data_IF_567622931308
#
_entry.id   IF_567622931308
#
_cell.length_a   1.000
_cell.length_b   1.000
_cell.length_c   1.000
_cell.angle_alpha   90.00
_cell.angle_beta   90.00
_cell.angle_gamma   90.00
#
_symmetry.space_group_name_H-M   'P 1'
#
loop_
_entity.id
_entity.type
_entity.pdbx_description
1 polymer ?
#
# COMPACT_ATOMS: atom_id res chain seq x y z
N UNK A 1 -6.34 -74.43 4.61
CA UNK A 1 -7.67 -73.16 4.86
C UNK A 1 -6.78 -72.65 6.68
N UNK A 2 -6.07 -71.48 5.84
CA UNK A 2 -4.92 -70.60 7.12
C UNK A 2 -5.96 -69.37 6.80
N UNK A 3 -6.56 -68.57 7.93
CA UNK A 3 -7.21 -67.79 7.74
C UNK A 3 -6.52 -66.50 8.18
N UNK A 4 -5.84 -65.44 7.23
CA UNK A 4 -5.36 -64.06 8.10
C UNK A 4 -6.23 -63.20 8.37
N UNK A 5 -5.74 -62.84 9.20
CA UNK A 5 -6.81 -61.47 10.30
C UNK A 5 -6.36 -60.19 10.10
N UNK A 6 -6.77 -59.04 9.16
CA UNK A 6 -6.57 -58.11 8.82
C UNK A 6 -7.40 -57.27 9.98
N UNK A 7 -7.06 -56.98 11.25
CA UNK A 7 -7.05 -56.14 12.16
C UNK A 7 -6.56 -54.99 11.91
N UNK A 8 -6.99 -53.84 11.57
CA UNK A 8 -6.12 -52.14 11.31
C UNK A 8 -5.39 -52.05 12.73
N UNK A 9 -4.25 -51.56 12.69
CA UNK A 9 -3.79 -50.78 13.91
C UNK A 9 -3.85 -49.83 13.79
N UNK A 10 -4.91 -48.66 14.10
CA UNK A 10 -4.45 -47.38 14.83
C UNK A 10 -3.34 -47.11 15.53
N UNK A 11 -2.29 -46.54 14.50
CA UNK A 11 -1.40 -45.80 14.73
C UNK A 11 -1.44 -44.55 15.53
N UNK A 12 -1.75 -44.20 16.81
CA UNK A 12 -1.82 -42.78 17.49
C UNK A 12 -0.61 -42.03 16.83
N UNK A 13 -0.64 -41.00 15.80
CA UNK A 13 0.21 -40.03 15.84
C UNK A 13 0.28 -38.97 16.73
N UNK A 14 1.02 -39.11 17.84
CA UNK A 14 1.03 -37.73 18.71
C UNK A 14 1.71 -36.08 17.85
N UNK A 15 0.69 -35.84 17.71
CA UNK A 15 0.50 -34.47 17.26
C UNK A 15 1.42 -33.34 18.20
N UNK A 16 2.80 -33.40 18.38
CA UNK A 16 3.72 -32.67 19.04
C UNK A 16 3.99 -31.43 18.50
N UNK A 17 2.46 -30.47 17.96
CA UNK A 17 2.28 -29.23 17.89
C UNK A 17 2.64 -28.17 18.70
N UNK A 18 4.11 -27.82 19.02
CA UNK A 18 4.51 -26.43 19.50
C UNK A 18 6.02 -26.06 18.96
N UNK A 19 5.77 -25.39 17.85
CA UNK A 19 6.80 -24.20 17.16
C UNK A 19 7.88 -23.76 18.36
N UNK A 20 9.30 -23.54 18.42
CA UNK A 20 9.98 -23.48 19.73
C UNK A 20 9.73 -21.82 19.84
N UNK A 21 9.04 -21.29 20.70
CA UNK A 21 9.10 -19.80 21.31
C UNK A 21 10.56 -19.40 21.47
N UNK A 22 10.91 -18.76 20.51
CA UNK A 22 12.26 -18.19 20.55
C UNK A 22 12.07 -16.77 21.75
N UNK A 23 12.52 -17.76 23.03
CA UNK A 23 12.90 -17.29 24.44
C UNK A 23 14.09 -16.29 24.59
N UNK A 24 13.73 -15.21 24.14
CA UNK A 24 15.60 -14.15 24.51
C UNK A 24 15.32 -14.49 25.65
N UNK A 25 16.54 -15.08 26.27
CA UNK A 25 17.21 -15.37 27.77
C UNK A 25 18.67 -14.45 27.43
N UNK A 26 17.88 -13.75 28.64
CA UNK A 26 19.45 -12.83 28.61
C UNK A 26 21.00 -13.29 29.42
N UNK A 27 21.97 -12.87 29.29
CA UNK A 27 23.08 -13.78 29.93
C UNK A 27 23.34 -13.17 31.06
N UNK A 28 23.40 -13.97 32.10
CA UNK A 28 24.29 -13.80 33.37
C UNK A 28 24.28 -12.63 34.13
N UNK A 29 23.32 -12.91 35.43
CA UNK A 29 23.87 -12.02 36.37
C UNK A 29 23.40 -12.53 37.72
N UNK A 30 24.51 -13.15 38.92
CA UNK A 30 24.18 -14.04 39.55
C UNK A 30 23.68 -13.14 40.70
N UNK A 31 23.14 -13.90 41.59
CA UNK A 31 22.20 -13.25 42.94
C UNK A 31 22.84 -11.83 43.76
N UNK A 32 21.77 -11.67 44.66
CA UNK A 32 21.63 -10.99 45.66
C UNK A 32 22.79 -9.25 45.89
N UNK A 33 21.75 -8.40 46.22
CA UNK A 33 22.11 -7.49 47.44
C UNK A 33 20.80 -6.42 47.15
N UNK A 34 20.36 -6.40 48.59
CA UNK A 34 19.40 -5.79 49.25
C UNK A 34 19.35 -3.95 49.05
N UNK A 35 18.19 -3.35 49.20
CA UNK A 35 17.52 -1.99 49.90
C UNK A 35 17.92 -0.28 49.12
N UNK A 36 17.12 -0.03 48.90
CA UNK A 36 17.22 1.02 49.25
C UNK A 36 17.09 2.57 47.64
N UNK A 37 15.73 2.83 47.47
CA UNK A 37 15.80 3.78 46.88
C UNK A 37 14.46 3.90 45.88
N UNK A 38 13.33 4.07 46.67
CA UNK A 38 12.29 4.43 46.14
C UNK A 38 11.91 5.87 45.94
N UNK A 39 13.24 6.02 44.20
CA UNK A 39 12.66 7.04 43.37
C UNK A 39 11.86 7.17 42.51
N UNK A 40 10.37 7.82 43.10
CA UNK A 40 9.84 7.94 42.06
C UNK A 40 10.20 9.31 40.62
N UNK A 41 10.82 8.12 39.86
CA UNK A 41 10.92 8.76 38.08
C UNK A 41 9.09 8.82 37.65
N UNK A 42 8.93 10.24 38.34
CA UNK A 42 7.59 11.17 37.86
C UNK A 42 8.23 11.42 36.70
N UNK A 43 8.44 10.42 34.96
CA UNK A 43 8.25 10.81 34.02
C UNK A 43 7.14 11.88 33.51
N UNK A 44 7.31 13.39 33.81
CA UNK A 44 6.72 14.12 33.22
C UNK A 44 7.30 14.50 31.66
N UNK A 45 7.01 12.85 30.93
CA UNK A 45 7.39 12.78 29.83
C UNK A 45 6.04 14.06 29.08
N UNK A 46 6.04 14.89 28.59
CA UNK A 46 4.71 15.99 28.35
C UNK A 46 4.75 15.15 26.43
N UNK A 47 3.31 14.26 26.79
CA UNK A 47 2.78 13.89 25.63
C UNK A 47 2.37 14.45 24.25
N UNK A 48 3.17 15.81 23.92
CA UNK A 48 2.97 16.46 23.11
C UNK A 48 4.27 16.75 22.17
N UNK A 49 5.28 16.68 22.91
CA UNK A 49 6.85 16.60 22.08
C UNK A 49 6.69 15.66 21.42
N UNK A 50 6.45 14.34 21.76
CA UNK A 50 6.44 12.91 21.39
C UNK A 50 5.59 12.70 20.05
N UNK A 51 4.45 13.64 19.75
CA UNK A 51 3.43 13.48 18.73
C UNK A 51 4.16 13.81 17.60
N UNK A 52 4.89 15.32 17.99
CA UNK A 52 5.49 16.56 16.72
C UNK A 52 6.79 15.18 15.78
N UNK A 53 7.16 14.77 16.79
CA UNK A 53 8.81 13.89 16.33
C UNK A 53 8.42 12.43 15.70
N UNK A 54 7.34 11.83 16.63
CA UNK A 54 6.96 11.14 15.65
C UNK A 54 6.20 10.96 14.26
N UNK A 55 5.52 11.77 14.06
CA UNK A 55 4.84 12.51 12.91
C UNK A 55 5.71 12.74 11.96
N UNK A 56 6.96 13.49 12.63
CA UNK A 56 8.55 13.80 11.42
C UNK A 56 9.35 12.54 11.25
N UNK A 57 9.25 11.46 12.11
CA UNK A 57 9.98 10.26 11.89
C UNK A 57 8.95 9.39 10.96
N UNK A 58 7.96 9.33 11.02
CA UNK A 58 7.18 8.76 10.06
C UNK A 58 6.96 9.19 8.87
N UNK A 59 7.06 10.75 8.23
CA UNK A 59 7.44 11.32 7.10
C UNK A 59 8.38 10.85 6.32
N UNK A 60 9.74 10.79 6.90
CA UNK A 60 10.87 10.29 6.92
C UNK A 60 10.57 9.22 6.32
N UNK A 61 10.61 8.03 7.12
CA UNK A 61 9.94 6.70 6.71
C UNK A 61 9.56 6.55 5.36
N UNK A 62 8.27 7.46 5.46
CA UNK A 62 7.37 7.54 4.66
C UNK A 62 8.20 7.77 2.90
N UNK A 63 9.46 9.21 3.06
CA UNK A 63 10.04 9.50 2.05
C UNK A 63 10.68 8.62 1.50
N UNK A 64 11.41 7.92 2.35
CA UNK A 64 12.60 6.75 2.50
C UNK A 64 11.86 5.60 1.55
N UNK A 65 11.03 5.67 1.70
CA UNK A 65 9.84 4.06 1.44
C UNK A 65 9.14 4.58 0.05
N UNK A 66 9.22 5.40 -0.20
CA UNK A 66 8.88 6.14 -1.60
C UNK A 66 10.29 6.57 -2.14
N UNK A 67 10.98 6.89 -2.16
CA UNK A 67 12.56 6.25 -2.91
C UNK A 67 12.83 5.20 -2.93
N UNK A 68 12.68 4.43 -1.80
CA UNK A 68 13.00 2.81 -2.42
C UNK A 68 12.15 2.13 -4.00
N UNK A 69 10.93 2.89 -3.17
CA UNK A 69 9.74 2.22 -4.39
C UNK A 69 9.67 2.78 -5.53
N UNK A 70 10.41 3.88 -5.96
CA UNK A 70 10.75 4.24 -7.33
C UNK A 70 11.39 2.97 -7.93
N UNK A 71 10.81 1.58 -8.54
CA UNK A 71 11.38 0.77 -9.33
C UNK A 71 11.63 1.41 -10.60
N UNK A 72 13.48 1.32 -10.49
CA UNK A 72 14.19 0.62 -11.52
C UNK A 72 13.48 -0.04 -12.45
N UNK A 73 13.81 0.14 -13.99
CA UNK A 73 13.45 -0.32 -15.05
C UNK A 73 13.45 -2.25 -15.13
N UNK A 74 12.77 -2.81 -14.39
CA UNK A 74 12.25 -3.95 -14.07
C UNK A 74 10.94 -3.83 -15.12
N UNK A 75 11.18 -4.35 -16.39
CA UNK A 75 9.59 -4.15 -17.68
C UNK A 75 8.67 -5.86 -17.13
N UNK A 76 9.08 -6.54 -16.21
CA UNK A 76 8.32 -7.38 -15.93
C UNK A 76 7.55 -7.50 -14.34
N UNK A 77 7.96 -6.41 -13.75
CA UNK A 77 7.13 -5.54 -12.60
C UNK A 77 6.06 -4.59 -13.28
N UNK A 78 6.27 -3.95 -14.64
CA UNK A 78 5.49 -3.39 -14.94
C UNK A 78 4.40 -4.20 -16.00
N UNK A 79 4.96 -5.06 -16.70
CA UNK A 79 3.52 -6.26 -16.99
C UNK A 79 3.08 -7.09 -15.68
N UNK A 80 3.36 -7.07 -15.12
CA UNK A 80 2.78 -7.94 -13.77
C UNK A 80 1.97 -7.09 -13.46
N UNK A 81 2.01 -5.78 -12.93
CA UNK A 81 0.99 -4.67 -12.88
C UNK A 81 -0.15 -4.42 -13.82
N UNK A 82 0.14 -4.71 -14.98
CA UNK A 82 -1.05 -4.54 -16.04
C UNK A 82 -1.90 -5.89 -15.77
N UNK A 83 -0.73 -6.98 -15.48
CA UNK A 83 -2.25 -8.46 -15.19
C UNK A 83 -3.22 -7.80 -14.03
N UNK A 84 -2.50 -7.13 -13.17
CA UNK A 84 -3.07 -6.92 -11.77
C UNK A 84 -4.13 -5.93 -11.92
N UNK A 85 -4.16 -5.16 -12.63
CA UNK A 85 -5.22 -4.31 -12.51
C UNK A 85 -5.96 -4.94 -13.87
N UNK A 86 -6.07 -5.67 -14.86
CA UNK A 86 -7.31 -6.37 -15.13
C UNK A 86 -7.92 -7.81 -14.38
N UNK A 87 -6.88 -8.19 -13.38
CA UNK A 87 -7.31 -8.92 -12.14
C UNK A 87 -8.08 -8.14 -11.21
N UNK A 88 -8.43 -6.83 -10.98
CA UNK A 88 -9.51 -6.28 -9.85
C UNK A 88 -10.42 -5.58 -10.61
N UNK A 89 -11.47 -6.07 -9.77
CA UNK A 89 -12.89 -6.05 -9.71
C UNK A 89 -13.24 -5.19 -8.57
N UNK A 90 -14.92 -4.84 -8.88
CA UNK A 90 -15.63 -3.53 -8.07
C UNK A 90 -14.97 -2.42 -8.47
N UNK A 91 -14.20 -1.98 -9.17
CA UNK A 91 -13.92 -0.27 -9.85
C UNK A 91 -13.43 0.17 -8.49
N UNK A 92 -13.82 1.28 -7.17
CA UNK A 92 -13.63 1.90 -6.32
C UNK A 92 -13.12 0.66 -5.38
N UNK A 93 -14.14 -0.43 -5.22
CA UNK A 93 -13.99 -1.10 -3.84
C UNK A 93 -12.56 -1.70 -4.14
N UNK A 94 -12.18 -2.28 -5.34
CA UNK A 94 -10.54 -2.34 -5.24
C UNK A 94 -10.08 -3.95 -5.01
N UNK A 95 -11.83 -4.69 -5.23
CA UNK A 95 -11.62 -6.12 -5.09
C UNK A 95 -10.67 -6.83 -5.54
N UNK A 96 -10.07 -7.95 -5.25
CA UNK A 96 -9.66 -8.94 -5.63
C UNK A 96 -9.65 -10.40 -5.12
N UNK A 97 -10.50 -11.29 -5.86
CA UNK A 97 -10.95 -12.50 -5.19
C UNK A 97 -10.54 -13.45 -5.15
N UNK A 98 -9.78 -14.67 -3.94
CA UNK A 98 -8.81 -15.01 -3.31
C UNK A 98 -8.25 -15.92 -4.66
N UNK A 99 -9.05 -16.11 -5.39
CA UNK A 99 -8.50 -16.77 -6.22
C UNK A 99 -7.62 -16.40 -7.56
N UNK A 100 -7.94 -15.24 -8.13
CA UNK A 100 -7.40 -14.29 -8.75
C UNK A 100 -5.84 -14.11 -7.88
N UNK A 101 -5.85 -13.71 -6.42
CA UNK A 101 -4.77 -13.15 -6.18
C UNK A 101 -3.82 -14.31 -5.99
N UNK A 102 -3.83 -15.94 -5.47
CA UNK A 102 -3.20 -17.02 -6.10
C UNK A 102 -2.99 -17.19 -7.40
N UNK A 103 -3.17 -16.88 -8.66
CA UNK A 103 -2.72 -17.05 -9.82
C UNK A 103 -2.26 -16.06 -9.89
N UNK A 104 -2.18 -14.78 -9.59
CA UNK A 104 -1.30 -13.79 -9.98
C UNK A 104 0.04 -13.83 -9.37
N UNK A 105 -0.23 -14.75 -7.97
CA UNK A 105 1.46 -14.68 -6.96
C UNK A 105 1.82 -15.96 -8.11
N UNK A 106 1.37 -16.85 -8.15
CA UNK A 106 1.85 -17.76 -9.47
C UNK A 106 2.53 -17.43 -10.48
N UNK A 107 1.91 -16.07 -11.16
CA UNK A 107 2.37 -15.97 -12.24
C UNK A 107 3.15 -14.94 -11.60
N UNK A 108 3.56 -14.41 -11.30
CA UNK A 108 5.10 -13.37 -10.07
C UNK A 108 6.34 -14.29 -10.38
N UNK A 109 5.62 -15.36 -9.57
CA UNK A 109 6.90 -16.23 -9.26
C UNK A 109 7.16 -16.59 -10.46
N UNK A 110 6.46 -17.28 -11.43
CA UNK A 110 6.98 -17.61 -13.23
C UNK A 110 7.62 -16.24 -13.55
N UNK A 111 7.28 -15.67 -13.72
CA UNK A 111 8.35 -14.17 -13.78
C UNK A 111 9.86 -13.77 -13.08
N UNK A 112 10.08 -14.62 -11.99
CA UNK A 112 10.81 -14.38 -11.61
C UNK A 112 10.69 -13.24 -10.53
N UNK A 113 9.65 -12.75 -10.15
CA UNK A 113 9.29 -11.51 -9.45
C UNK A 113 9.39 -12.18 -7.93
N UNK A 114 10.00 -11.76 -6.53
CA UNK A 114 10.13 -11.55 -5.79
C UNK A 114 8.40 -11.48 -4.91
N UNK A 115 8.22 -12.55 -3.84
CA UNK A 115 7.15 -12.92 -3.41
C UNK A 115 6.79 -11.47 -2.78
N UNK A 116 7.54 -11.10 -2.34
CA UNK A 116 7.17 -9.23 -1.74
C UNK A 116 6.82 -8.12 -2.63
N UNK A 117 7.78 -8.56 -3.87
CA UNK A 117 7.57 -7.20 -4.81
C UNK A 117 6.10 -7.66 -5.62
N UNK A 118 5.68 -8.71 -5.54
CA UNK A 118 4.37 -9.07 -6.44
C UNK A 118 3.30 -8.41 -5.32
N UNK A 119 3.69 -8.83 -3.82
CA UNK A 119 2.66 -8.07 -2.93
C UNK A 119 2.30 -6.89 -2.86
N UNK A 120 3.78 -6.06 -3.11
CA UNK A 120 4.00 -4.98 -3.17
C UNK A 120 2.56 -4.04 -4.29
N UNK A 121 3.14 -4.13 -5.60
CA UNK A 121 2.52 -4.24 -6.83
C UNK A 121 0.90 -4.23 -6.70
N UNK A 122 0.58 -5.72 -6.12
CA UNK A 122 -0.78 -5.86 -6.27
C UNK A 122 -1.47 -4.59 -5.02
N UNK A 123 -0.84 -4.83 -4.17
CA UNK A 123 -1.16 -3.34 -3.52
C UNK A 123 -1.26 -1.87 -3.61
N UNK A 124 -0.11 -1.47 -4.44
CA UNK A 124 -0.01 -0.26 -5.48
C UNK A 124 -1.20 0.03 -6.33
N UNK A 125 -1.88 -1.19 -7.24
CA UNK A 125 -2.45 -1.53 -8.01
C UNK A 125 -4.30 -1.28 -7.25
N UNK A 126 -4.12 -1.85 -5.97
CA UNK A 126 -5.60 -1.88 -5.49
C UNK A 126 -6.05 -0.53 -4.76
N UNK A 127 -4.88 0.61 -4.36
CA UNK A 127 -5.07 1.91 -3.90
C UNK A 127 -5.21 2.45 -5.01
N UNK A 128 -4.60 1.83 -6.24
CA UNK A 128 -4.68 3.10 -7.65
C UNK A 128 -6.53 3.13 -8.14
N UNK A 129 -6.49 1.36 -7.74
CA UNK A 129 -7.89 1.26 -8.10
C UNK A 129 -9.48 1.86 -7.19
N UNK A 130 -8.79 2.21 -5.56
CA UNK A 130 -9.34 2.58 -4.68
C UNK A 130 -9.78 3.98 -5.34
N UNK A 131 -8.49 4.49 -5.93
CA UNK A 131 -8.84 6.28 -6.17
C UNK A 131 -8.93 6.18 -7.80
N UNK A 132 -9.80 5.73 -8.58
CA UNK A 132 -9.95 5.73 -9.53
C UNK A 132 -8.95 5.84 -10.79
N UNK A 133 -7.96 5.22 -10.54
CA UNK A 133 -6.58 5.40 -10.89
C UNK A 133 -5.89 4.39 -11.91
N UNK A 134 -6.98 3.27 -11.89
CA UNK A 134 -6.64 1.86 -12.66
C UNK A 134 -6.40 1.99 -14.20
N UNK A 135 -6.95 3.06 -14.84
CA UNK A 135 -6.47 3.59 -16.11
C UNK A 135 -5.81 3.96 -16.76
N UNK A 136 -4.90 4.66 -15.61
CA UNK A 136 -3.78 5.47 -15.73
C UNK A 136 -2.66 4.30 -15.88
N UNK A 137 -2.69 2.93 -14.72
CA UNK A 137 -1.60 2.05 -15.07
C UNK A 137 -1.82 1.53 -16.44
N UNK A 138 -3.20 0.98 -16.58
CA UNK A 138 -3.34 0.62 -18.01
C UNK A 138 -2.86 0.91 -19.35
N UNK A 139 -2.83 2.57 -19.14
CA UNK A 139 -2.21 3.47 -20.67
C UNK A 139 -0.88 2.93 -20.61
N UNK A 140 -0.33 3.49 -19.63
CA UNK A 140 0.92 3.40 -19.50
C UNK A 140 1.64 2.07 -20.14
N UNK A 141 1.23 0.77 -19.79
CA UNK A 141 1.76 -0.36 -19.52
C UNK A 141 1.09 -0.31 -21.24
N UNK A 142 0.32 0.06 -21.95
CA UNK A 142 -0.41 -0.28 -23.15
C UNK A 142 0.91 0.89 -23.95
N UNK A 143 0.72 1.68 -23.69
CA UNK A 143 2.37 2.74 -24.18
C UNK A 143 3.34 2.01 -24.62
N UNK A 144 4.16 0.83 -23.43
CA UNK A 144 4.92 0.64 -23.45
C UNK A 144 4.86 -0.71 -24.02
N UNK A 145 4.26 -1.55 -24.60
CA UNK A 145 3.94 -2.65 -25.69
C UNK A 145 3.81 -2.13 -27.32
N UNK A 146 3.74 -0.94 -27.31
CA UNK A 146 4.06 -0.73 -28.50
C UNK A 146 4.98 -0.24 -29.02
N UNK A 147 6.35 -0.15 -28.14
CA UNK A 147 7.54 -0.32 -28.31
C UNK A 147 8.14 1.22 -28.46
N UNK A 148 7.31 2.12 -27.73
CA UNK A 148 7.48 3.99 -27.76
C UNK A 148 7.91 4.42 -26.14
N UNK A 149 8.69 3.35 -25.79
CA UNK A 149 8.84 3.77 -24.06
C UNK A 149 10.19 4.65 -23.36
N UNK A 150 10.29 4.97 -24.23
CA UNK A 150 11.81 5.97 -23.51
C UNK A 150 11.16 7.11 -23.03
N UNK A 151 10.20 7.26 -22.59
CA UNK A 151 9.80 8.55 -21.34
C UNK A 151 9.58 8.05 -19.63
N UNK A 152 10.84 8.62 -19.42
CA UNK A 152 10.16 8.83 -17.97
C UNK A 152 9.93 9.00 -17.02
N UNK A 153 8.82 8.21 -16.45
CA UNK A 153 7.77 8.11 -15.60
C UNK A 153 8.10 10.17 -14.92
N UNK A 154 7.50 10.97 -15.16
CA UNK A 154 7.52 12.32 -13.81
C UNK A 154 7.29 11.91 -12.74
N UNK A 155 7.82 11.36 -12.01
CA UNK A 155 7.52 11.22 -10.68
C UNK A 155 7.28 12.42 -9.92
N UNK A 156 6.50 12.13 -8.70
CA UNK A 156 5.66 13.31 -7.91
C UNK A 156 5.23 14.68 -8.17
N UNK A 157 4.66 15.07 -9.75
CA UNK A 157 3.94 15.99 -10.15
C UNK A 157 2.52 16.14 -10.04
N UNK A 158 2.03 14.73 -10.08
CA UNK A 158 0.58 14.59 -10.16
C UNK A 158 -0.19 15.29 -9.09
N UNK A 159 -0.32 15.25 -8.23
CA UNK A 159 -0.42 16.36 -7.02
C UNK A 159 -0.62 17.58 -7.04
N UNK A 160 0.49 18.14 -8.26
CA UNK A 160 -0.24 19.78 -8.46
C UNK A 160 -1.35 19.66 -9.80
N UNK A 161 -1.40 18.84 -10.40
CA UNK A 161 -2.23 18.75 -11.65
C UNK A 161 -4.06 18.69 -10.94
N UNK A 162 -4.20 18.18 -9.94
CA UNK A 162 -5.65 17.79 -9.42
C UNK A 162 -5.97 19.05 -8.68
N UNK A 163 -5.28 20.11 -8.55
CA UNK A 163 -4.82 21.33 -7.10
C UNK A 163 -5.44 22.50 -8.58
N UNK A 164 -4.38 22.36 -9.42
CA UNK A 164 -4.77 23.50 -10.40
C UNK A 164 -6.42 23.10 -11.42
N UNK A 165 -6.42 21.49 -11.60
CA UNK A 165 -7.65 21.84 -12.07
C UNK A 165 -9.34 22.18 -11.04
N UNK A 166 -8.87 21.96 -10.02
CA UNK A 166 -9.70 22.10 -8.80
C UNK A 166 -9.84 23.58 -8.75
N UNK A 167 -8.14 23.93 -8.74
CA UNK A 167 -8.64 25.68 -8.77
C UNK A 167 -9.48 26.51 -9.89
N UNK A 168 -8.89 25.68 -11.13
CA UNK A 168 -9.99 26.35 -12.42
C UNK A 168 -11.00 25.97 -12.66
N UNK A 169 -11.86 25.37 -11.93
CA UNK A 169 -13.07 24.81 -11.56
C UNK A 169 -13.80 26.62 -10.95
N UNK A 170 -13.24 26.01 -9.44
CA UNK A 170 -13.17 27.39 -8.63
C UNK A 170 -13.18 28.64 -9.48
N UNK A 171 -12.65 29.45 -10.29
CA UNK A 171 -12.15 30.26 -11.13
C UNK A 171 -13.33 30.66 -11.87
N UNK A 172 -13.97 29.38 -12.43
CA UNK A 172 -14.72 29.83 -13.94
C UNK A 172 -15.93 29.66 -12.95
N UNK A 173 -16.31 28.93 -12.01
CA UNK A 173 -17.47 28.95 -11.32
C UNK A 173 -18.05 30.71 -10.62
N UNK A 174 -16.62 31.34 -10.19
CA UNK A 174 -16.90 32.66 -9.85
C UNK A 174 -16.85 33.89 -10.70
N UNK A 175 -16.11 33.44 -11.92
CA UNK A 175 -16.77 34.10 -13.24
C UNK A 175 -17.76 34.37 -14.08
N UNK A 176 -18.35 33.35 -13.78
CA UNK A 176 -19.15 32.88 -14.31
C UNK A 176 -20.69 33.77 -13.39
N UNK A 177 -20.57 33.70 -11.91
CA UNK A 177 -21.06 34.61 -10.90
C UNK A 177 -21.60 35.49 -11.23
N UNK A 178 -19.82 36.06 -11.14
CA UNK A 178 -19.72 37.29 -11.60
C UNK A 178 -20.39 38.23 -12.52
N UNK A 179 -20.46 37.60 -13.64
CA UNK A 179 -21.08 37.37 -14.99
C UNK A 179 -22.34 38.25 -14.33
N UNK A 180 -23.11 36.83 -14.48
CA UNK A 180 -24.61 36.58 -13.90
C UNK A 180 -25.15 37.89 -13.24
N UNK A 181 -24.38 38.20 -11.91
CA UNK A 181 -24.70 39.09 -11.23
C UNK A 181 -24.51 40.59 -11.78
N UNK A 182 -23.64 40.77 -12.34
CA UNK A 182 -23.13 41.95 -13.32
C UNK A 182 -24.63 41.93 -14.24
N UNK A 183 -24.76 40.93 -14.94
CA UNK A 183 -25.85 40.94 -16.32
C UNK A 183 -27.65 41.48 -15.43
N UNK A 184 -27.71 40.99 -14.01
CA UNK A 184 -28.96 41.43 -13.52
C UNK A 184 -28.80 42.79 -12.69
N UNK A 185 -27.86 43.12 -12.15
CA UNK A 185 -27.39 44.36 -11.71
C UNK A 185 -28.40 45.70 -13.08
N UNK A 186 -27.34 45.02 -14.57
CA UNK A 186 -27.60 45.49 -15.64
C UNK A 186 -28.88 46.21 -16.07
N UNK A 187 -30.11 44.52 -15.82
CA UNK A 187 -31.29 44.60 -16.58
C UNK A 187 -32.02 45.32 -15.47
N UNK A 188 -31.71 45.40 -14.13
CA UNK A 188 -32.53 46.26 -13.30
C UNK A 188 -32.46 47.66 -13.25
N UNK A 189 -31.22 47.90 -13.63
CA UNK A 189 -30.90 49.54 -14.07
C UNK A 189 -31.75 49.90 -15.22
N UNK A 190 -32.05 49.41 -15.94
CA UNK A 190 -32.87 49.65 -17.30
C UNK A 190 -32.31 50.29 -18.55
N UNK A 191 -31.36 49.07 -18.54
CA UNK A 191 -30.32 48.85 -19.91
C UNK A 191 -31.10 47.49 -20.92
#
# INVERSE_FOLDING_TARGET
>A
MAQADPSPRLRLVRSDDAAPALILRPPGTPAAHSVGARATLRSRSSPLRSTREVARAARRVQQANRASAQLGEEDVRRIFAARVAESIEGGRAALLPLEKRMRLLETARRLGIRPFDASLVIAIAQDAARRGELGLIERDSRLWATGAGERPLPGSTRRRTLRRRALLRLGVTLTLGALLALWLIAWVRGR
#
